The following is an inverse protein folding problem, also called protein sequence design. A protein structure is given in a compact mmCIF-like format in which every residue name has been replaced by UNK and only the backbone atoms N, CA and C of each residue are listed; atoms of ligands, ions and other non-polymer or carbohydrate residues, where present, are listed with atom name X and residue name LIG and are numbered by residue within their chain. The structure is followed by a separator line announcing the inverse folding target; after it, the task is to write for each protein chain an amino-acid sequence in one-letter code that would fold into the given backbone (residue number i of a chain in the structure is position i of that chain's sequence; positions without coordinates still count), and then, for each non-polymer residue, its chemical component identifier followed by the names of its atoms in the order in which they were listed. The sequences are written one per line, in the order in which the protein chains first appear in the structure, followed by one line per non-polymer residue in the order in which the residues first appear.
data_IF_103741907697
#
_entry.id   IF_103741907697
#
_cell.length_a   1.000
_cell.length_b   1.000
_cell.length_c   1.000
_cell.angle_alpha   90.00
_cell.angle_beta   90.00
_cell.angle_gamma   90.00
#
_symmetry.space_group_name_H-M   'P 1'
#
loop_
_entity.id
_entity.type
_entity.pdbx_description
1 polymer ?
#
# COMPACT_ATOMS: atom_id res chain seq x y z
N UNK A 1 19.78 5.74 -1.50
CA UNK A 1 18.69 4.65 -1.68
C UNK A 1 19.08 3.77 -2.86
N UNK A 2 19.27 4.78 -4.29
CA UNK A 2 19.49 3.20 -5.45
C UNK A 2 20.66 2.06 -5.22
N UNK A 3 21.21 2.93 -4.66
CA UNK A 3 23.11 2.20 -4.23
C UNK A 3 23.16 1.43 -2.67
N UNK A 4 22.03 1.08 -2.54
CA UNK A 4 21.49 0.17 -1.17
C UNK A 4 20.37 -0.70 -1.75
N UNK A 5 20.15 -1.13 -0.85
CA UNK A 5 18.75 -1.91 -0.46
C UNK A 5 17.49 -1.42 -1.25
N UNK A 6 17.36 -0.12 -1.14
CA UNK A 6 15.93 -0.10 -2.08
C UNK A 6 14.82 0.36 -0.91
N UNK A 7 13.81 0.77 -1.10
CA UNK A 7 12.25 1.07 -0.22
C UNK A 7 11.08 0.83 -0.99
N UNK A 8 10.83 -0.50 0.38
CA UNK A 8 9.16 -0.79 -0.02
C UNK A 8 8.82 -0.95 1.09
N UNK A 9 7.30 -0.49 0.72
CA UNK A 9 6.29 -0.14 2.21
C UNK A 9 5.53 -0.87 2.91
N UNK A 10 6.00 -2.38 2.43
CA UNK A 10 5.56 -3.89 3.00
C UNK A 10 6.38 -4.30 4.06
N UNK A 11 7.91 -4.05 3.17
CA UNK A 11 9.23 -4.46 3.69
C UNK A 11 9.69 -3.10 4.71
N UNK A 12 8.92 -2.21 4.76
CA UNK A 12 9.55 -1.31 5.95
C UNK A 12 8.46 -1.72 7.17
N UNK A 13 7.50 -1.94 7.09
CA UNK A 13 6.31 -2.24 7.67
C UNK A 13 6.70 -3.62 8.77
N UNK A 14 7.79 -4.65 8.44
CA UNK A 14 7.80 -5.52 8.66
C UNK A 14 9.33 -5.04 9.53
N UNK A 15 9.62 -4.10 8.76
CA UNK A 15 11.25 -3.68 9.94
C UNK A 15 10.58 -2.97 11.06
N UNK A 16 9.49 -1.76 10.91
CA UNK A 16 9.36 -1.40 12.06
C UNK A 16 8.57 -2.09 13.22
N UNK A 17 7.80 -3.23 12.65
CA UNK A 17 7.18 -3.92 13.56
C UNK A 17 8.41 -4.50 14.53
N UNK A 18 9.46 -5.26 13.83
CA UNK A 18 10.45 -6.32 14.05
C UNK A 18 11.79 -5.49 15.04
N UNK A 19 11.90 -3.94 14.42
CA UNK A 19 13.05 -3.72 14.92
C UNK A 19 13.09 -1.89 15.50
N UNK A 20 12.04 -1.41 14.60
CA UNK A 20 12.15 0.06 15.06
C UNK A 20 10.69 0.87 16.66
N UNK A 21 9.71 0.04 16.58
CA UNK A 21 9.03 0.07 17.59
C UNK A 21 9.62 0.11 18.70
N UNK A 22 9.63 0.86 19.87
CA UNK A 22 10.53 0.98 20.92
C UNK A 22 9.34 0.28 22.15
N UNK A 23 8.26 -0.59 22.00
CA UNK A 23 7.98 -1.62 22.62
C UNK A 23 9.06 -2.46 23.53
N UNK A 24 9.98 -2.58 22.54
CA UNK A 24 10.79 -3.98 23.53
C UNK A 24 12.07 -3.41 23.09
N UNK A 25 13.32 -3.83 24.36
CA UNK A 25 14.47 -3.40 24.11
C UNK A 25 15.51 -4.08 22.69
N UNK A 26 15.05 -4.96 22.33
CA UNK A 26 15.97 -5.72 20.92
C UNK A 26 14.83 -5.98 20.00
N UNK A 27 13.40 -6.59 19.90
CA UNK A 27 12.79 -6.97 19.10
C UNK A 27 11.28 -6.28 18.47
N UNK A 28 11.42 -4.80 18.43
CA UNK A 28 10.26 -3.55 18.01
C UNK A 28 9.43 -3.95 18.85
N UNK A 29 8.13 -4.31 18.28
CA UNK A 29 6.73 -4.49 18.44
C UNK A 29 6.29 -5.71 19.49
N UNK A 30 7.56 -6.52 19.30
CA UNK A 30 7.32 -7.84 20.05
C UNK A 30 6.31 -8.95 20.03
N UNK A 31 5.90 -8.79 18.35
CA UNK A 31 4.72 -9.55 18.21
C UNK A 31 5.28 -10.93 18.21
N UNK A 32 3.65 -11.94 18.18
CA UNK A 32 4.13 -12.99 18.10
C UNK A 32 4.46 -13.59 16.19
N UNK A 33 4.67 -14.34 16.87
CA UNK A 33 5.49 -15.09 14.64
C UNK A 33 4.33 -15.26 13.96
N UNK A 34 3.00 -15.72 14.35
CA UNK A 34 1.81 -15.47 13.53
C UNK A 34 1.31 -14.07 13.22
N UNK A 35 1.63 -13.28 14.32
CA UNK A 35 1.39 -11.94 13.57
C UNK A 35 2.02 -11.42 12.49
N UNK A 36 3.60 -11.68 12.69
CA UNK A 36 4.53 -11.71 11.81
C UNK A 36 4.44 -12.20 10.48
N UNK A 37 3.75 -13.20 10.67
CA UNK A 37 3.75 -13.91 9.37
C UNK A 37 2.54 -13.35 8.15
N UNK A 38 1.07 -12.99 9.21
CA UNK A 38 0.56 -12.05 8.89
C UNK A 38 0.54 -10.70 7.92
N UNK A 39 1.57 -10.12 8.46
CA UNK A 39 2.04 -8.77 7.90
C UNK A 39 3.18 -9.25 6.50
N UNK A 40 3.81 -10.58 6.88
CA UNK A 40 4.14 -10.61 5.97
C UNK A 40 3.80 -11.34 4.19
N UNK A 41 3.34 -10.03 3.50
CA UNK A 41 2.62 -9.95 2.27
C UNK A 41 3.64 -10.78 1.09
N UNK A 42 4.96 -10.43 1.01
CA UNK A 42 5.77 -10.51 -0.32
C UNK A 42 7.21 -11.35 0.85
N UNK A 43 7.26 -13.03 0.76
CA UNK A 43 8.19 -13.48 2.06
C UNK A 43 9.14 -13.79 0.55
N UNK A 44 9.56 -12.62 0.07
CA UNK A 44 11.23 -12.66 -0.79
C UNK A 44 11.19 -11.47 -0.89
N UNK A 45 13.04 -11.53 -0.57
CA UNK A 45 13.50 -10.64 -0.40
C UNK A 45 14.12 -9.70 -1.26
N UNK A 46 14.00 -8.07 -1.56
CA UNK A 46 14.23 -7.18 -2.41
C UNK A 46 15.15 -7.86 -3.46
N UNK A 47 16.49 -8.04 -2.81
CA UNK A 47 17.06 -8.11 -3.90
C UNK A 47 17.25 -9.51 -4.89
N UNK A 48 16.08 -10.71 -4.65
CA UNK A 48 16.19 -11.44 -4.97
C UNK A 48 14.79 -11.28 -6.30
N UNK A 49 14.05 -10.51 -5.83
CA UNK A 49 12.86 -10.03 -6.86
C UNK A 49 13.04 -8.96 -7.68
N UNK A 50 14.21 -8.35 -8.11
CA UNK A 50 15.06 -6.87 -8.56
C UNK A 50 15.07 -7.52 -10.05
N UNK A 51 15.14 -7.01 -11.02
CA UNK A 51 15.77 -7.02 -12.38
C UNK A 51 16.48 -6.00 -12.78
N UNK A 52 17.85 -6.15 -12.80
CA UNK A 52 18.89 -5.35 -12.90
C UNK A 52 18.52 -4.13 -14.22
N UNK A 53 18.16 -4.85 -15.05
CA UNK A 53 17.37 -3.28 -15.59
C UNK A 53 16.87 -2.43 -15.42
N UNK A 54 15.80 -2.23 -14.12
CA UNK A 54 15.03 -1.30 -13.77
C UNK A 54 15.92 -1.04 -12.46
N UNK A 55 17.01 0.27 -12.70
CA UNK A 55 17.73 0.76 -11.83
C UNK A 55 16.59 1.65 -11.83
N UNK A 56 16.69 2.52 -10.52
CA UNK A 56 15.79 3.97 -10.15
C UNK A 56 16.83 4.98 -10.64
N UNK A 57 16.08 5.99 -11.50
CA UNK A 57 17.35 6.54 -12.27
C UNK A 57 16.07 8.11 -12.62
N UNK A 58 16.71 9.18 -12.84
CA UNK A 58 15.90 10.82 -13.36
C UNK A 58 16.02 10.69 -14.50
N UNK A 59 14.79 10.90 -14.93
CA UNK A 59 14.01 10.91 -16.14
C UNK A 59 15.54 11.73 -17.20
N UNK A 60 16.17 11.14 -18.59
CA UNK A 60 17.12 11.36 -19.40
C UNK A 60 16.53 12.26 -20.05
N UNK A 61 17.23 13.39 -20.55
CA UNK A 61 16.80 14.34 -21.29
C UNK A 61 17.82 15.69 -21.39
N UNK A 62 17.50 16.71 -21.84
CA UNK A 62 18.03 18.08 -22.19
C UNK A 62 16.94 18.98 -21.11
N UNK A 63 16.38 18.52 -20.16
CA UNK A 63 15.62 19.30 -19.17
C UNK A 63 16.20 19.58 -18.17
N UNK A 64 16.21 20.83 -17.50
CA UNK A 64 16.71 21.37 -16.38
C UNK A 64 16.01 20.90 -15.02
N UNK A 65 14.91 20.20 -15.65
CA UNK A 65 13.64 19.91 -14.39
C UNK A 65 14.23 18.08 -14.22
N UNK A 66 15.02 18.17 -13.50
CA UNK A 66 15.23 16.49 -12.84
C UNK A 66 13.74 15.54 -12.15
N UNK A 67 13.42 15.10 -13.08
CA UNK A 67 11.71 14.09 -12.63
C UNK A 67 12.34 12.73 -12.72
N UNK A 68 11.71 12.47 -11.86
CA UNK A 68 11.63 10.77 -11.59
C UNK A 68 11.55 9.91 -12.60
N UNK A 69 12.23 9.10 -13.26
CA UNK A 69 11.74 7.73 -14.24
C UNK A 69 10.87 6.75 -12.81
N UNK A 70 9.55 7.23 -12.90
CA UNK A 70 8.79 5.93 -12.51
C UNK A 70 8.73 4.71 -12.82
N UNK A 71 8.84 4.57 -13.85
CA UNK A 71 9.22 2.89 -14.44
C UNK A 71 10.39 2.36 -14.38
N UNK A 72 11.03 2.71 -14.04
CA UNK A 72 12.46 2.34 -14.14
C UNK A 72 12.73 2.32 -12.15
N UNK A 73 12.11 3.66 -11.60
CA UNK A 73 12.27 3.35 -10.03
C UNK A 73 11.15 2.80 -8.99
N UNK A 74 10.44 2.55 -9.83
CA UNK A 74 9.15 1.10 -9.05
C UNK A 74 10.15 0.30 -8.78
N UNK A 75 9.93 0.16 -7.03
CA UNK A 75 10.93 -1.14 -6.53
C UNK A 75 9.67 -2.20 -6.60
N UNK A 76 10.55 -3.88 -6.56
CA UNK A 76 9.71 -4.72 -6.40
C UNK A 76 8.81 -5.03 -5.44
N UNK A 77 7.61 -6.30 -5.13
CA UNK A 77 6.79 -6.55 -3.68
C UNK A 77 7.63 -7.28 -3.31
N UNK A 78 8.68 -6.83 -2.21
CA UNK A 78 9.33 -7.77 -1.29
C UNK A 78 9.30 -7.08 -0.27
N UNK A 79 10.11 -7.92 0.88
CA UNK A 79 11.11 -7.35 2.39
C UNK A 79 12.20 -7.13 1.97
N UNK A 80 12.83 -6.15 2.66
CA UNK A 80 14.13 -5.26 2.92
C UNK A 80 15.15 -6.72 3.28
N UNK A 81 16.18 -6.72 2.52
CA UNK A 81 17.30 -7.83 2.24
C UNK A 81 17.49 -7.73 4.14
N UNK A 82 17.75 -6.15 4.64
CA UNK A 82 18.21 -6.24 5.96
C UNK A 82 16.87 -7.05 7.53
N UNK A 83 15.87 -7.77 6.70
CA UNK A 83 15.03 -8.55 7.43
C UNK A 83 14.89 -9.97 7.27
N UNK A 84 16.22 -10.38 6.71
CA UNK A 84 15.87 -11.83 6.58
C UNK A 84 15.96 -13.17 7.48
N UNK A 85 16.88 -12.19 8.52
CA UNK A 85 16.73 -13.45 9.75
C UNK A 85 15.29 -13.28 10.42
N UNK A 86 14.97 -12.13 10.59
CA UNK A 86 13.38 -11.49 10.79
C UNK A 86 12.31 -13.21 10.18
N UNK A 87 12.42 -12.84 8.77
CA UNK A 87 11.72 -13.72 8.01
C UNK A 87 12.19 -15.31 8.25
N UNK A 88 13.64 -15.49 8.37
CA UNK A 88 13.83 -16.87 8.75
C UNK A 88 13.12 -17.35 9.89
N UNK A 89 13.22 -16.43 10.55
CA UNK A 89 12.61 -17.19 12.10
C UNK A 89 11.15 -17.41 12.13
N UNK A 90 10.12 -16.02 11.00
CA UNK A 90 9.00 -16.12 10.82
C UNK A 90 8.60 -17.71 10.31
N UNK A 91 9.23 -18.14 9.47
CA UNK A 91 9.52 -19.64 8.58
C UNK A 91 9.60 -20.87 9.07
N UNK A 92 10.12 -20.63 9.97
CA UNK A 92 11.60 -21.62 10.66
C UNK A 92 10.28 -22.97 10.80
N UNK A 93 8.93 -22.57 11.00
CA UNK A 93 8.38 -24.24 11.78
C UNK A 93 7.80 -24.63 10.16
N UNK A 94 8.14 -24.07 9.18
CA UNK A 94 7.29 -24.56 8.06
C UNK A 94 8.29 -25.59 7.57
N UNK A 95 8.10 -26.88 6.93
CA UNK A 95 8.96 -27.88 6.43
C UNK A 95 9.38 -27.15 5.14
N UNK A 96 10.44 -27.73 4.58
CA UNK A 96 11.27 -27.09 3.76
C UNK A 96 10.23 -26.97 2.43
N UNK A 97 9.56 -27.88 1.92
CA UNK A 97 8.32 -28.03 0.60
C UNK A 97 7.53 -26.89 0.80
N UNK A 98 7.17 -26.51 1.83
CA UNK A 98 6.21 -25.45 2.07
C UNK A 98 7.18 -24.20 1.83
N UNK A 99 8.12 -23.80 2.83
CA UNK A 99 9.32 -22.66 2.96
C UNK A 99 9.48 -22.46 0.85
N UNK A 100 9.86 -23.65 0.35
CA UNK A 100 10.43 -23.45 -0.69
C UNK A 100 8.99 -23.27 -1.97
N UNK A 101 7.82 -23.85 -1.53
CA UNK A 101 6.79 -23.39 -2.09
C UNK A 101 6.15 -21.88 -2.12
N UNK A 102 6.22 -21.53 -0.37
CA UNK A 102 6.08 -20.35 0.29
C UNK A 102 6.24 -19.10 -1.01
N UNK A 103 7.87 -19.42 -1.17
CA UNK A 103 9.05 -18.26 -1.69
C UNK A 103 9.33 -18.30 -2.69
N UNK A 104 8.18 -19.39 -3.28
CA UNK A 104 8.82 -19.50 -4.62
C UNK A 104 7.91 -17.94 -5.67
N UNK A 105 8.91 -17.39 -6.95
CA UNK A 105 8.44 -16.23 -7.61
C UNK A 105 8.25 -16.81 -9.01
N UNK A 106 7.93 -15.78 -9.88
CA UNK A 106 7.24 -15.90 -11.23
C UNK A 106 8.35 -14.85 -11.53
N UNK A 107 8.93 -14.75 -12.44
CA UNK A 107 10.29 -13.79 -13.23
C UNK A 107 9.18 -13.37 -14.32
N UNK A 108 8.90 -12.35 -14.80
CA UNK A 108 8.33 -11.16 -15.71
C UNK A 108 9.66 -10.21 -16.82
N UNK A 109 9.01 -10.73 -17.93
CA UNK A 109 9.68 -10.16 -19.05
C UNK A 109 9.75 -8.27 -18.92
N UNK A 110 11.00 -7.27 -18.92
CA UNK A 110 10.84 -5.99 -18.63
C UNK A 110 10.44 -5.50 -17.15
N UNK A 111 10.39 -6.80 -16.55
CA UNK A 111 9.76 -6.12 -14.73
C UNK A 111 10.15 -7.20 -14.07
N UNK A 112 10.18 -6.65 -12.26
CA UNK A 112 10.79 -7.50 -11.26
C UNK A 112 9.71 -8.70 -11.78
N UNK A 113 10.75 -9.57 -10.98
CA UNK A 113 9.82 -10.98 -10.17
C UNK A 113 8.87 -10.48 -9.52
N UNK A 114 8.15 -11.57 -9.42
CA UNK A 114 6.49 -11.52 -8.01
C UNK A 114 6.41 -12.89 -7.28
N UNK A 115 6.40 -12.85 -5.82
CA UNK A 115 5.97 -13.51 -5.30
C UNK A 115 4.65 -14.17 -5.52
N UNK A 116 4.73 -15.00 -5.50
CA UNK A 116 3.27 -15.99 -5.94
C UNK A 116 1.94 -16.78 -4.68
N UNK A 117 2.77 -16.32 -3.82
CA UNK A 117 2.04 -16.93 -2.19
C UNK A 117 1.90 -16.07 -1.46
N UNK A 118 0.46 -16.11 -0.53
CA UNK A 118 0.17 -15.50 0.70
C UNK A 118 0.20 -16.64 1.72
N UNK A 119 -0.29 -15.95 2.93
CA UNK A 119 -1.07 -16.78 3.71
C UNK A 119 -2.39 -16.39 4.32
N UNK A 120 -3.11 -17.21 5.04
CA UNK A 120 -4.16 -16.78 5.31
C UNK A 120 -4.38 -15.58 5.41
N UNK A 121 -3.93 -15.13 6.80
CA UNK A 121 -3.77 -14.14 7.41
C UNK A 121 -3.41 -12.98 6.59
N UNK A 122 -2.51 -12.91 5.29
CA UNK A 122 -2.24 -11.75 4.26
C UNK A 122 -3.51 -11.83 3.28
N UNK A 123 -4.28 -13.16 3.34
CA UNK A 123 -5.22 -13.22 2.30
C UNK A 123 -6.69 -12.42 2.94
N UNK A 124 -7.10 -12.26 4.12
CA UNK A 124 -7.69 -12.15 4.91
C UNK A 124 -7.70 -10.43 5.24
N UNK A 125 -6.49 -10.35 5.60
CA UNK A 125 -5.93 -8.60 5.05
C UNK A 125 -6.26 -7.88 3.65
N UNK A 126 -5.92 -8.69 3.07
CA UNK A 126 -5.88 -8.36 1.59
C UNK A 126 -7.30 -8.04 1.00
N UNK A 127 -8.24 -9.33 1.27
CA UNK A 127 -9.78 -8.55 1.00
C UNK A 127 -10.22 -7.42 1.62
N UNK A 128 -10.02 -7.70 3.11
CA UNK A 128 -10.64 -6.70 4.09
C UNK A 128 -9.55 -5.06 3.25
N UNK A 129 -9.03 -4.98 3.07
CA UNK A 129 -8.00 -4.13 2.16
C UNK A 129 -8.89 -3.57 1.09
N UNK A 130 -8.67 -4.37 0.12
CA UNK A 130 -9.68 -4.14 -1.09
C UNK A 130 -11.06 -3.55 -0.93
N UNK A 131 -11.61 -4.33 0.50
CA UNK A 131 -13.04 -3.64 0.17
C UNK A 131 -13.44 -2.27 0.92
N UNK A 132 -12.42 -2.23 1.68
CA UNK A 132 -11.85 -0.96 2.63
C UNK A 132 -12.01 0.37 1.84
N UNK A 133 -10.86 -0.03 0.71
CA UNK A 133 -10.29 1.28 -0.52
C UNK A 133 -11.38 1.67 -1.10
N UNK A 134 -11.91 0.03 -2.03
CA UNK A 134 -13.19 0.31 -2.80
C UNK A 134 -14.39 0.86 -2.71
N UNK A 135 -14.63 1.25 -1.30
CA UNK A 135 -16.04 1.02 -0.66
C UNK A 135 -15.94 2.74 -0.15
N UNK A 136 -14.88 2.91 1.28
CA UNK A 136 -14.86 4.03 1.52
C UNK A 136 -14.65 4.92 1.05
N UNK A 137 -13.22 4.80 -0.08
CA UNK A 137 -12.27 6.17 -0.34
C UNK A 137 -13.79 6.39 -1.66
N UNK A 138 -14.91 5.47 -1.95
CA UNK A 138 -15.60 6.29 -3.28
C UNK A 138 -16.46 7.08 -2.10
N UNK A 139 -17.17 6.41 -1.12
CA UNK A 139 -18.13 7.48 -0.21
C UNK A 139 -17.34 9.00 0.18
N UNK A 140 -16.35 8.99 0.63
CA UNK A 140 -15.52 10.06 0.64
C UNK A 140 -15.75 11.14 -0.87
N UNK A 141 -15.23 10.01 -2.03
CA UNK A 141 -15.03 10.78 -2.95
C UNK A 141 -16.60 11.47 -3.13
N UNK A 142 -17.44 10.74 -3.13
CA UNK A 142 -18.58 11.35 -3.52
C UNK A 142 -19.36 12.57 -2.32
N UNK A 143 -18.55 12.24 -1.18
CA UNK A 143 -19.54 13.49 0.08
C UNK A 143 -18.10 14.54 -0.23
N UNK A 144 -16.96 14.55 -0.81
CA UNK A 144 -16.36 15.72 -1.34
C UNK A 144 -16.57 16.42 -2.31
N UNK A 145 -17.49 15.58 -3.16
CA UNK A 145 -17.83 15.95 -4.38
C UNK A 145 -17.16 15.72 -5.57
N UNK A 146 -15.93 14.87 -5.96
CA UNK A 146 -15.27 14.64 -6.75
C UNK A 146 -15.92 13.96 -7.60
N UNK A 147 -16.27 13.02 -7.29
CA UNK A 147 -17.00 12.14 -8.08
C UNK A 147 -17.98 12.73 -8.28
N UNK A 148 -18.71 12.88 -9.74
CA UNK A 148 -20.53 13.05 -10.26
C UNK A 148 -21.33 11.63 -10.64
N UNK A 149 -22.36 11.62 -10.58
CA UNK A 149 -23.43 10.86 -10.47
C UNK A 149 -23.31 10.17 -11.98
N UNK A 150 -22.97 10.67 -13.14
CA UNK A 150 -23.03 10.59 -14.32
C UNK A 150 -21.41 9.98 -14.72
N UNK A 151 -20.26 10.43 -13.66
CA UNK A 151 -18.66 9.28 -14.01
C UNK A 151 -19.53 8.27 -13.31
N UNK A 152 -20.08 7.97 -12.09
CA UNK A 152 -20.63 6.91 -11.53
C UNK A 152 -21.13 5.91 -12.67
N UNK A 153 -21.75 6.18 -13.50
CA UNK A 153 -22.95 6.00 -14.49
C UNK A 153 -22.02 5.17 -15.67
N UNK A 154 -21.31 5.80 -15.82
CA UNK A 154 -20.34 5.29 -17.21
C UNK A 154 -19.27 4.31 -16.72
N UNK A 155 -18.89 4.82 -15.71
CA UNK A 155 -17.36 4.27 -15.22
C UNK A 155 -18.31 2.66 -14.06
N UNK A 156 -19.45 2.81 -13.70
CA UNK A 156 -19.98 1.21 -12.86
C UNK A 156 -21.62 0.98 -13.34
N UNK A 157 -21.43 0.92 -14.72
CA UNK A 157 -23.06 0.53 -15.35
C UNK A 157 -23.37 -0.84 -14.21
N UNK A 158 -24.87 -1.32 -14.72
CA UNK A 158 -25.39 -2.13 -13.96
C UNK A 158 -24.44 -3.51 -14.23
N UNK A 159 -24.20 -3.62 -15.40
CA UNK A 159 -23.70 -5.26 -15.54
C UNK A 159 -22.33 -4.92 -14.48
N UNK A 160 -21.42 -4.09 -14.38
CA UNK A 160 -20.43 -4.22 -13.33
C UNK A 160 -20.81 -4.49 -12.06
N UNK A 161 -22.25 -3.97 -11.75
CA UNK A 161 -22.45 -4.49 -10.26
C UNK A 161 -23.93 -5.64 -10.05
N UNK A 162 -23.98 -6.39 -11.08
CA UNK A 162 -25.17 -7.07 -11.76
C UNK A 162 -25.12 -8.20 -10.35
N UNK A 163 -24.23 -8.42 -9.45
CA UNK A 163 -23.91 -9.46 -8.44
C UNK A 163 -24.87 -8.89 -7.39
N UNK A 164 -24.68 -7.43 -7.16
CA UNK A 164 -25.59 -6.85 -6.56
C UNK A 164 -26.72 -6.60 -6.38
N UNK A 165 -27.05 -5.81 -7.80
CA UNK A 165 -28.60 -5.85 -8.42
C UNK A 165 -29.02 -7.09 -8.40
N UNK A 166 -28.97 -7.93 -8.83
CA UNK A 166 -29.89 -9.47 -8.53
C UNK A 166 -30.25 -9.86 -7.50
N UNK A 167 -29.06 -9.39 -6.04
CA UNK A 167 -29.15 -9.70 -5.15
C UNK A 167 -30.34 -8.83 -4.54
N UNK A 168 -30.30 -7.85 -4.43
CA UNK A 168 -31.42 -6.91 -4.20
C UNK A 168 -32.87 -7.22 -5.34
N UNK A 169 -32.72 -7.64 -6.54
CA UNK A 169 -34.42 -8.22 -6.93
C UNK A 169 -34.75 -9.17 -6.26
N UNK A 170 -33.86 -10.11 -5.69
CA UNK A 170 -34.28 -11.10 -4.88
C UNK A 170 -34.66 -11.04 -3.62
N UNK A 171 -35.01 -9.94 -3.16
CA UNK A 171 -34.92 -9.70 -1.70
C UNK A 171 -36.74 -9.32 -1.55
N UNK A 172 -37.12 -8.99 -2.51
CA UNK A 172 -38.68 -8.84 -2.76
C UNK A 172 -39.02 -7.27 -3.26
N UNK A 173 -40.42 -7.12 -3.25
CA UNK A 173 -41.32 -5.82 -4.36
C UNK A 173 -41.24 -4.39 -3.19
N UNK A 174 -40.45 -4.82 -1.85
CA UNK A 174 -39.96 -3.77 -0.83
C UNK A 174 -38.77 -2.85 -1.30
N UNK A 175 -38.24 -3.66 -1.81
CA UNK A 175 -36.84 -2.77 -2.41
C UNK A 175 -36.89 -2.63 -4.16
N UNK A 176 -37.19 -1.16 -4.42
CA UNK A 176 -37.01 -0.82 -6.21
C UNK A 176 -37.40 -1.54 -6.69
N UNK A 177 -38.01 -1.40 -7.81
CA UNK A 177 -37.68 -2.18 -9.11
C UNK A 177 -37.01 -2.48 -10.28
N UNK A 178 -36.21 -0.88 -10.02
CA UNK A 178 -35.12 -0.54 -10.49
C UNK A 178 -33.94 -0.38 -9.36
N UNK A 179 -33.30 -1.38 -8.86
CA UNK A 179 -32.31 -1.62 -7.96
C UNK A 179 -31.38 -0.82 -8.15
N UNK A 180 -30.42 -0.88 -9.37
CA UNK A 180 -29.25 0.49 -10.04
C UNK A 180 -29.74 1.71 -9.69
N UNK A 181 -30.83 1.91 -10.32
CA UNK A 181 -31.48 3.59 -10.28
C UNK A 181 -31.60 3.74 -8.58
N UNK A 182 -32.22 3.31 -7.89
CA UNK A 182 -32.78 3.39 -5.88
C UNK A 182 -30.76 3.28 -5.67
N UNK A 183 -30.37 2.63 -6.15
CA UNK A 183 -28.64 2.88 -5.59
C UNK A 183 -27.93 4.12 -5.91
N UNK A 184 -28.03 4.37 -7.26
CA UNK A 184 -27.44 5.86 -7.67
C UNK A 184 -27.91 7.17 -7.21
N UNK A 185 -29.65 6.85 -6.84
CA UNK A 185 -30.37 7.96 -6.10
C UNK A 185 -30.22 8.36 -4.80
N UNK A 186 -29.83 7.05 -3.67
CA UNK A 186 -29.12 6.54 -2.86
C UNK A 186 -27.71 7.45 -2.54
N UNK A 187 -26.91 7.06 -3.36
CA UNK A 187 -25.53 7.64 -3.05
C UNK A 187 -25.29 8.56 -3.37
N UNK A 188 -26.11 9.50 -4.29
CA UNK A 188 -25.72 11.26 -4.57
C UNK A 188 -27.13 11.89 -3.87
N UNK A 189 -27.93 11.34 -3.13
CA UNK A 189 -28.57 12.05 -2.06
C UNK A 189 -28.32 12.45 -1.09
N UNK A 190 -28.30 12.37 0.02
CA UNK A 190 -28.14 12.85 1.80
C UNK A 190 -27.28 12.15 2.06
N UNK A 191 -26.93 12.42 3.15
CA UNK A 191 -26.10 11.58 3.79
C UNK A 191 -26.36 10.39 4.64
N UNK A 192 -27.49 10.30 5.00
CA UNK A 192 -28.13 8.55 5.64
C UNK A 192 -28.07 7.85 4.76
N UNK A 193 -28.33 8.60 3.49
CA UNK A 193 -29.14 7.56 2.55
C UNK A 193 -28.05 7.05 1.59
N UNK A 194 -26.84 7.76 1.84
CA UNK A 194 -25.65 7.10 0.92
C UNK A 194 -24.83 6.13 2.10
N UNK A 195 -24.98 6.87 3.19
CA UNK A 195 -24.04 5.75 4.42
C UNK A 195 -24.69 4.11 4.71
N UNK A 196 -26.06 4.54 4.21
CA UNK A 196 -27.31 3.37 3.92
C UNK A 196 -26.62 2.27 2.73
N UNK A 197 -26.57 2.98 1.61
CA UNK A 197 -25.93 1.99 0.93
C UNK A 197 -24.82 1.37 0.65
N UNK A 198 -23.83 2.49 0.93
CA UNK A 198 -22.21 1.95 1.60
C UNK A 198 -22.10 0.76 2.53
N UNK A 199 -23.26 0.90 3.96
CA UNK A 199 -23.00 -0.31 4.50
C UNK A 199 -23.84 -1.51 3.50
N UNK A 200 -24.44 -1.36 3.08
CA UNK A 200 -25.38 -2.63 1.69
C UNK A 200 -24.68 -2.95 0.95
N UNK A 201 -23.44 -2.40 0.31
CA UNK A 201 -22.08 -3.00 -0.09
C UNK A 201 -21.31 -3.73 0.58
N UNK A 202 -21.00 -2.89 1.64
CA UNK A 202 -19.75 -3.57 2.78
C UNK A 202 -20.14 -4.84 3.05
N UNK A 203 -21.90 -4.82 3.29
CA UNK A 203 -22.13 -6.54 3.72
C UNK A 203 -22.30 -7.59 1.92
N UNK A 204 -22.71 -6.92 1.26
CA UNK A 204 -22.66 -7.67 -0.24
C UNK A 204 -21.24 -8.26 -0.48
N UNK A 205 -20.54 -7.49 -0.32
CA UNK A 205 -19.13 -8.09 -0.35
C UNK A 205 -18.04 -8.32 0.75
N UNK A 206 -18.47 -8.47 1.79
CA UNK A 206 -17.65 -9.79 3.05
C UNK A 206 -18.93 -10.72 2.83
N UNK A 207 -19.99 -10.73 2.88
CA UNK A 207 -20.65 -12.23 3.06
C UNK A 207 -20.50 -13.55 2.48
N UNK A 208 -19.98 -13.32 0.80
CA UNK A 208 -19.79 -14.12 -0.16
C UNK A 208 -18.07 -14.44 0.08
N UNK A 209 -17.29 -13.89 1.14
CA UNK A 209 -16.00 -14.35 0.95
C UNK A 209 -15.73 -15.84 1.62
N UNK A 210 -15.15 -16.58 1.24
CA UNK A 210 -15.15 -17.73 0.88
C UNK A 210 -13.37 -18.56 1.21
N UNK A 211 -13.40 -19.66 1.90
CA UNK A 211 -12.24 -20.14 1.96
C UNK A 211 -11.62 -20.75 0.28
N UNK A 212 -10.58 -20.76 0.44
CA UNK A 212 -9.76 -22.12 -0.65
C UNK A 212 -8.60 -22.58 0.03
N UNK A 213 -8.21 -23.71 -1.15
CA UNK A 213 -7.86 -24.40 -0.65
C UNK A 213 -6.56 -24.35 -1.27
N UNK A 214 -5.38 -24.90 -1.25
CA UNK A 214 -3.14 -24.85 -1.89
C UNK A 214 -3.28 -25.73 -1.45
N UNK A 215 -3.64 -27.06 -2.18
CA UNK A 215 -3.40 -28.59 -1.63
C UNK A 215 -2.00 -28.88 -2.09
N UNK A 216 -0.94 -27.50 -2.74
CA UNK A 216 0.55 -27.77 -2.41
C UNK A 216 1.14 -27.40 -0.88
N UNK A 217 0.03 -26.35 0.15
CA UNK A 217 1.21 -26.62 1.40
C UNK A 217 0.18 -27.76 2.24
N UNK A 218 1.19 -28.14 3.27
CA UNK A 218 0.59 -28.78 4.45
C UNK A 218 0.25 -27.84 5.72
N UNK A 219 1.33 -27.07 5.77
CA UNK A 219 0.58 -25.62 6.82
C UNK A 219 -0.39 -24.94 6.87
N UNK A 220 -1.22 -25.19 7.46
CA UNK A 220 -2.81 -24.31 7.32
C UNK A 220 -2.82 -23.45 7.09
N UNK A 221 -1.89 -22.18 7.85
CA UNK A 221 -1.93 -21.11 7.74
C UNK A 221 -1.39 -20.69 6.42
N UNK A 222 -1.07 -21.66 5.38
CA UNK A 222 -0.40 -21.57 4.28
C UNK A 222 -1.07 -22.12 2.88
N UNK A 223 -1.81 -23.14 3.40
CA UNK A 223 -2.92 -24.42 2.61
C UNK A 223 -4.35 -23.34 2.44
N UNK A 224 -4.36 -22.87 3.43
CA UNK A 224 -5.91 -22.07 3.32
C UNK A 224 -5.79 -20.73 2.68
N UNK A 225 -6.59 -19.86 2.13
CA UNK A 225 -6.83 -18.63 1.92
C UNK A 225 -8.40 -18.47 1.59
N UNK A 226 -8.67 -16.77 1.56
CA UNK A 226 -9.82 -16.13 1.46
C UNK A 226 -9.49 -15.54 -0.15
N UNK A 227 -11.29 -15.57 -0.63
CA UNK A 227 -11.03 -15.39 -2.07
C UNK A 227 -12.70 -14.46 -1.68
N UNK A 228 -12.63 -13.63 -2.62
CA UNK A 228 -14.22 -12.75 -3.23
C UNK A 228 -14.93 -13.51 -4.53
N UNK A 229 -15.93 -13.75 -4.43
CA UNK A 229 -16.34 -14.59 -5.78
C UNK A 229 -16.61 -13.46 -6.94
N UNK A 230 -16.20 -14.11 -8.38
CA UNK A 230 -16.60 -13.35 -9.32
C UNK A 230 -16.97 -12.36 -9.79
N UNK A 231 -18.51 -12.78 -9.57
CA UNK A 231 -19.20 -11.48 -9.38
C UNK A 231 -19.20 -9.96 -8.50
N UNK A 232 -18.63 -10.52 -7.11
CA UNK A 232 -18.23 -9.63 -6.28
C UNK A 232 -17.41 -8.60 -6.60
N UNK A 233 -16.29 -9.46 -6.84
CA UNK A 233 -14.69 -9.28 -7.03
C UNK A 233 -15.03 -8.15 -8.65
N UNK A 234 -15.85 -8.40 -9.58
CA UNK A 234 -15.99 -7.82 -10.78
C UNK A 234 -16.62 -6.55 -10.21
N UNK A 235 -17.69 -6.19 -8.88
CA UNK A 235 -18.23 -5.42 -8.82
C UNK A 235 -17.31 -3.99 -8.04
N UNK A 236 -16.21 -4.61 -7.46
CA UNK A 236 -15.66 -3.84 -6.15
C UNK A 236 -14.81 -3.70 -7.24
N UNK A 237 -14.15 -4.65 -7.79
CA UNK A 237 -13.51 -3.89 -9.18
C UNK A 237 -13.49 -2.60 -9.76
N UNK A 238 -14.83 -2.30 -10.44
CA UNK A 238 -15.25 -1.51 -10.62
C UNK A 238 -15.39 -0.20 -9.60
N UNK A 239 -15.61 -0.13 -8.86
CA UNK A 239 -15.23 0.74 -7.75
C UNK A 239 -14.33 1.42 -7.47
N UNK A 240 -13.22 0.33 -7.11
CA UNK A 240 -11.52 0.95 -6.87
C UNK A 240 -11.39 1.78 -8.76
N UNK A 241 -11.97 0.91 -9.94
CA UNK A 241 -11.28 1.53 -10.99
C UNK A 241 -11.59 3.01 -11.57
N UNK A 242 -12.84 3.54 -11.22
CA UNK A 242 -13.82 4.99 -11.30
C UNK A 242 -13.31 5.87 -9.83
N UNK A 243 -12.50 5.17 -8.85
CA UNK A 243 -11.94 5.79 -7.80
C UNK A 243 -10.07 6.20 -8.75
N UNK A 244 -9.91 4.82 -9.35
CA UNK A 244 -8.23 5.56 -9.36
C UNK A 244 -8.57 6.32 -10.88
N UNK A 245 -9.50 6.40 -11.57
CA UNK A 245 -9.66 6.84 -12.77
C UNK A 245 -9.77 8.59 -12.06
N UNK A 246 -11.23 8.62 -11.59
CA UNK A 246 -11.29 9.75 -11.17
C UNK A 246 -11.06 10.71 -10.37
N UNK A 247 -10.36 10.24 -9.06
CA UNK A 247 -9.66 10.71 -7.87
C UNK A 247 -8.19 10.72 -7.87
N UNK A 248 -7.91 9.64 -8.01
CA UNK A 248 -5.95 9.18 -8.20
C UNK A 248 -5.55 10.00 -8.97
N UNK A 249 -5.66 9.50 -10.20
CA UNK A 249 -5.66 9.94 -11.67
C UNK A 249 -5.69 11.67 -12.08
N UNK A 250 -6.34 12.51 -10.94
CA UNK A 250 -6.97 13.67 -11.14
C UNK A 250 -5.48 14.72 -11.27
N UNK A 251 -5.67 16.18 -11.61
CA UNK A 251 -4.61 17.12 -12.04
C UNK A 251 -3.72 17.18 -10.85
N UNK A 252 -5.08 17.81 -9.53
CA UNK A 252 -4.94 17.71 -8.10
C UNK A 252 -3.98 16.65 -7.27
N UNK A 253 -4.69 15.77 -7.40
CA UNK A 253 -3.94 15.13 -6.62
C UNK A 253 -2.39 14.14 -7.47
N UNK A 254 -2.21 14.15 -8.59
CA UNK A 254 -1.22 13.94 -9.31
C UNK A 254 0.32 15.37 -8.90
N UNK A 255 -0.20 16.36 -9.12
CA UNK A 255 0.55 17.24 -8.43
C UNK A 255 0.92 17.30 -7.35
N UNK A 256 0.17 17.11 -6.42
CA UNK A 256 0.63 17.06 -4.86
C UNK A 256 1.20 15.28 -5.06
N UNK A 257 1.01 14.49 -5.31
CA UNK A 257 2.01 13.31 -5.47
C UNK A 257 3.26 13.54 -6.08
N UNK A 258 3.55 14.31 -7.29
CA UNK A 258 4.60 15.33 -8.03
C UNK A 258 5.45 16.31 -6.93
N UNK A 259 4.42 16.57 -6.13
CA UNK A 259 5.38 17.62 -5.46
C UNK A 259 6.50 16.58 -3.98
N UNK A 260 5.40 15.62 -3.58
CA UNK A 260 5.78 15.14 -2.21
C UNK A 260 6.87 13.79 -2.87
N UNK A 261 7.02 13.53 -4.10
CA UNK A 261 8.18 13.07 -4.25
C UNK A 261 9.66 13.46 -4.55
N UNK A 262 9.75 14.92 -5.41
CA UNK A 262 10.76 15.59 -4.87
C UNK A 262 10.97 16.18 -3.94
N UNK A 263 10.14 16.83 -2.27
CA UNK A 263 10.48 17.04 -1.39
C UNK A 263 10.85 15.58 -0.67
N UNK A 264 10.83 14.36 -0.47
CA UNK A 264 11.32 13.27 0.00
C UNK A 264 12.43 13.33 -0.42
N UNK A 265 12.73 13.18 -1.85
CA UNK A 265 14.32 12.81 -2.91
C UNK A 265 15.38 14.10 -2.73
N UNK A 266 14.61 15.31 -2.44
CA UNK A 266 15.34 16.50 -1.79
C UNK A 266 15.89 16.73 0.10
N UNK A 267 14.75 16.19 0.81
CA UNK A 267 15.12 16.00 2.06
C UNK A 267 16.05 15.01 2.17
N UNK A 268 15.86 13.52 1.89
CA UNK A 268 16.48 12.38 1.89
C UNK A 268 18.40 12.91 1.16
N UNK A 269 18.35 13.40 0.49
CA UNK A 269 19.73 14.02 -0.26
C UNK A 269 20.23 14.51 0.79
N UNK A 270 19.62 15.69 1.26
CA UNK A 270 20.03 17.02 2.06
C UNK A 270 20.99 16.19 3.29
N UNK A 271 20.08 15.20 4.16
CA UNK A 271 20.42 14.49 5.05
C UNK A 271 22.08 13.80 5.01
N UNK A 272 21.62 12.60 3.68
CA UNK A 272 22.46 12.26 3.10
C UNK A 272 23.94 13.14 3.11
N UNK A 273 23.98 14.36 2.36
CA UNK A 273 24.82 14.90 1.69
C UNK A 273 25.95 15.45 3.09
N UNK A 274 24.81 15.86 4.36
CA UNK A 274 25.89 16.18 5.63
C UNK A 274 24.99 15.94 6.82
N UNK A 275 25.00 14.18 7.20
CA UNK A 275 24.48 13.45 8.32
C UNK A 275 24.70 14.24 9.75
N UNK A 276 25.88 14.45 10.20
CA UNK A 276 25.77 15.27 11.34
C UNK A 276 25.47 16.65 11.64
N UNK A 277 25.02 17.48 10.75
CA UNK A 277 24.67 18.64 10.62
C UNK A 277 22.65 19.03 10.62
N UNK A 278 22.98 17.95 9.89
CA UNK A 278 21.36 17.41 9.24
C UNK A 278 20.25 16.30 9.61
N UNK A 279 20.83 15.84 10.36
CA UNK A 279 20.06 14.90 10.81
C UNK A 279 19.73 15.39 12.07
N UNK A 280 18.65 14.91 12.80
CA UNK A 280 17.79 14.84 14.57
C UNK A 280 19.82 14.23 15.27
N UNK A 281 19.37 14.64 16.22
CA UNK A 281 20.67 13.55 17.03
C UNK A 281 20.55 12.26 17.04
N UNK A 282 19.17 11.80 17.13
CA UNK A 282 18.44 10.12 17.86
C UNK A 282 18.73 9.64 16.44
N UNK A 283 18.26 10.26 15.30
CA UNK A 283 18.60 9.52 14.02
C UNK A 283 20.27 9.36 13.72
N UNK A 284 20.67 10.32 13.85
CA UNK A 284 22.71 10.41 13.57
C UNK A 284 22.92 9.54 14.04
N UNK A 285 22.18 9.72 15.62
CA UNK A 285 23.66 8.33 16.64
C UNK A 285 23.38 7.12 15.80
N UNK A 286 21.79 6.49 15.52
CA UNK A 286 21.57 5.40 15.24
C UNK A 286 22.36 4.93 13.57
N UNK A 287 22.39 6.37 12.69
CA UNK A 287 23.05 6.12 11.21
C UNK A 287 24.74 5.93 11.85
N UNK A 288 25.40 6.18 13.14
CA UNK A 288 26.74 6.35 13.14
C UNK A 288 27.46 5.16 13.26
N UNK A 289 26.26 4.45 14.90
CA UNK A 289 26.45 3.37 15.18
C UNK A 289 26.20 2.21 14.01
N UNK A 290 25.58 2.41 12.86
CA UNK A 290 25.68 1.37 12.20
C UNK A 290 26.64 1.46 10.94
N UNK A 291 27.39 2.21 11.48
CA UNK A 291 28.78 2.60 10.11
C UNK A 291 28.44 3.45 8.94
N UNK A 292 27.05 4.44 9.05
CA UNK A 292 26.74 4.77 7.91
C UNK A 292 25.93 4.42 7.01
N UNK A 293 25.27 3.48 7.27
CA UNK A 293 23.90 3.03 6.55
C UNK A 293 22.93 3.47 6.46
N UNK A 294 22.87 4.10 5.02
CA UNK A 294 21.47 4.67 4.24
C UNK A 294 20.50 4.31 4.57
N UNK A 295 20.14 2.94 5.39
CA UNK A 295 18.69 2.75 5.90
C UNK A 295 18.63 3.49 6.82
N UNK A 296 19.13 3.82 7.78
CA UNK A 296 18.60 4.67 9.49
C UNK A 296 18.11 5.75 8.49
N UNK A 297 19.15 6.68 7.50
CA UNK A 297 18.17 7.67 6.62
C UNK A 297 16.91 7.31 6.17
N UNK A 298 16.31 6.46 5.33
CA UNK A 298 15.26 6.19 5.07
C UNK A 298 14.13 5.36 6.13
N UNK A 299 14.50 4.88 6.93
CA UNK A 299 14.07 5.37 8.37
C UNK A 299 13.94 6.38 9.24
N UNK A 300 14.74 6.93 9.28
CA UNK A 300 14.00 8.58 9.23
C UNK A 300 12.56 9.36 8.58
N UNK A 301 13.33 9.09 6.77
CA UNK A 301 12.40 9.73 6.32
C UNK A 301 11.13 9.24 5.97
N UNK A 302 10.68 7.58 6.26
CA UNK A 302 9.91 6.96 6.31
C UNK A 302 8.56 7.20 6.83
N UNK A 303 9.83 7.62 8.24
CA UNK A 303 9.06 8.08 9.70
C UNK A 303 7.99 9.12 9.78
N UNK A 304 8.72 10.17 8.82
CA UNK A 304 8.00 11.41 8.72
C UNK A 304 6.27 11.37 8.40
N UNK A 305 5.55 12.21 9.19
CA UNK A 305 4.43 12.76 8.43
C UNK A 305 4.19 13.80 7.29
N UNK A 306 3.37 13.74 6.57
CA UNK A 306 3.39 14.67 5.00
C UNK A 306 3.22 16.19 5.98
N UNK A 307 3.05 16.35 6.87
CA UNK A 307 3.18 17.72 7.56
C UNK A 307 4.69 18.11 8.01
N UNK A 308 4.97 17.31 8.63
CA UNK A 308 6.50 17.30 9.17
C UNK A 308 7.67 17.32 7.82
N UNK A 309 7.35 15.78 6.65
CA UNK A 309 8.35 16.62 5.50
C UNK A 309 7.85 18.18 4.74
N UNK A 310 6.73 18.83 4.62
CA UNK A 310 6.44 20.36 4.94
C UNK A 310 7.76 20.96 5.09
N UNK A 311 7.55 20.55 6.49
CA UNK A 311 8.32 22.05 7.24
C UNK A 311 9.33 21.42 7.30
N UNK A 312 10.09 20.55 6.99
CA UNK A 312 11.27 20.09 6.51
C UNK A 312 11.75 20.67 5.73
N UNK A 313 11.15 20.13 4.53
CA UNK A 313 11.96 21.01 3.10
C UNK A 313 12.04 22.49 2.90
N UNK A 314 10.24 23.07 3.82
CA UNK A 314 10.54 24.38 3.83
C UNK A 314 11.59 24.86 4.40
N UNK A 315 12.15 24.58 6.00
CA UNK A 315 13.10 24.79 6.72
C UNK A 315 14.81 24.57 5.93
N UNK A 316 14.55 23.62 4.70
CA UNK A 316 16.04 23.43 4.07
C UNK A 316 16.18 24.04 2.91
N UNK A 317 15.07 24.36 2.50
CA UNK A 317 15.44 24.83 1.40
C UNK A 317 14.96 26.77 1.03
N UNK A 318 13.72 26.43 1.87
CA UNK A 318 13.13 28.07 1.64
C UNK A 318 13.79 29.30 2.15
N UNK A 319 14.49 30.52 1.85
CA UNK A 319 15.13 31.05 2.32
C UNK A 319 14.19 32.14 3.44
N UNK A 320 12.70 32.01 3.33
CA UNK A 320 11.64 32.44 4.38
C UNK A 320 11.53 32.44 5.82
N UNK A 321 12.08 30.82 5.31
CA UNK A 321 11.81 30.05 6.54
C UNK A 321 13.32 29.96 7.44
N UNK A 322 13.57 30.25 8.75
CA UNK A 322 14.69 30.34 9.35
C UNK A 322 15.15 31.24 10.70
N UNK A 323 13.84 30.51 11.71
CA UNK A 323 14.36 30.90 13.44
C UNK A 323 14.98 29.83 14.02
N UNK A 324 15.79 30.04 14.45
CA UNK A 324 16.25 29.10 15.58
C UNK A 324 15.44 28.91 16.30
N UNK A 325 14.25 29.73 16.60
CA UNK A 325 13.08 29.25 17.51
C UNK A 325 12.16 28.88 17.52
N UNK A 326 11.78 28.18 15.82
CA UNK A 326 10.90 27.20 15.09
C UNK A 326 11.00 25.83 15.95
N UNK A 327 11.06 25.59 17.06
CA UNK A 327 11.12 24.19 17.59
C UNK A 327 9.69 23.51 17.00
N UNK A 328 10.68 22.39 16.51
CA UNK A 328 9.73 20.86 16.34
C UNK A 328 8.57 20.84 17.78
#
# INVERSE_FOLDING_TARGET
MRDAEGFEGNGQTLRLLARLENFSAAAGANLSRRSMLGVLKYPVALSVLRNSELRPQLQGGPSVLRTIDLKASTPPKGYLDSETDVVDWILEPLCDADRDAFTSIEKREGKHARTLHKSLDCSIMDVADDIAYGVHDLEDAIALRLVTERQFRDLVPEESCKSFVEERRLKGPTESNAPYEAMVDGLFGDSNTRKRWISRWVNHLITPVRFIERPEFQEPLLRWRVEIPEGHARFLKALKELVMQVVIRSPGVQHLEFKGQSMVVSVFEAMQSDPERLLPRDAHAKFEAAGGDLRHISDFVAGMTDTYLLKTYERLFEPRMGSVFDKL
#
